data_IF_466147212662
#
_entry.id   IF_466147212662
#
_cell.length_a   1.000
_cell.length_b   1.000
_cell.length_c   1.000
_cell.angle_alpha   90.00
_cell.angle_beta   90.00
_cell.angle_gamma   90.00
#
_symmetry.space_group_name_H-M   'P 1'
#
loop_
_entity.id
_entity.type
_entity.pdbx_description
1 polymer ?
#
# COMPACT_ATOMS: atom_id res chain seq x y z
N UNK A 1 -16.10 7.97 5.54
CA UNK A 1 -14.78 7.60 5.22
C UNK A 1 -14.62 5.75 5.64
N UNK A 2 -14.38 4.83 4.51
CA UNK A 2 -14.29 3.44 5.23
C UNK A 2 -12.81 3.52 5.76
N UNK A 3 -13.05 2.93 7.34
CA UNK A 3 -12.38 2.96 8.27
C UNK A 3 -11.24 1.25 7.75
N UNK A 4 -10.00 1.27 7.40
CA UNK A 4 -9.90 0.45 7.18
C UNK A 4 -9.53 -0.70 8.64
N UNK A 5 -9.96 -1.60 9.23
CA UNK A 5 -10.08 -2.38 10.21
C UNK A 5 -8.48 -2.49 10.79
N UNK A 6 -8.01 -2.48 12.24
CA UNK A 6 -6.92 -2.14 12.24
C UNK A 6 -5.92 -3.77 11.69
N UNK A 7 -6.93 -5.01 12.25
CA UNK A 7 -6.43 -6.31 11.96
C UNK A 7 -6.56 -6.95 10.21
N UNK A 8 -6.97 -5.79 9.47
CA UNK A 8 -6.93 -5.97 7.87
C UNK A 8 -5.71 -6.57 7.59
N UNK A 9 -5.77 -7.31 6.70
CA UNK A 9 -4.51 -7.67 6.47
C UNK A 9 -4.64 -7.55 5.09
N UNK A 10 -3.90 -6.48 4.76
CA UNK A 10 -3.83 -5.99 2.85
C UNK A 10 -2.75 -6.84 2.09
N UNK A 11 -3.10 -7.46 1.23
CA UNK A 11 -2.83 -8.54 0.29
C UNK A 11 -2.87 -7.49 -0.87
N UNK A 12 -1.80 -8.58 -1.99
CA UNK A 12 -1.61 -8.25 -3.44
C UNK A 12 -2.23 -9.53 -4.43
N UNK A 13 -3.48 -9.38 -4.83
CA UNK A 13 -4.55 -10.32 -5.68
C UNK A 13 -4.07 -10.80 -6.46
N UNK A 14 -4.46 -11.52 -7.34
CA UNK A 14 -3.64 -12.80 -8.30
C UNK A 14 -3.87 -11.97 -9.72
N UNK A 15 -2.51 -11.96 -9.99
CA UNK A 15 -2.23 -10.85 -11.18
C UNK A 15 -1.51 -9.80 -11.26
N UNK A 16 -1.46 -9.06 -9.72
CA UNK A 16 -1.38 -7.77 -9.59
C UNK A 16 0.82 -8.25 -9.40
N UNK A 17 1.24 -7.45 -9.56
CA UNK A 17 2.92 -7.99 -9.72
C UNK A 17 3.11 -6.26 -9.30
N UNK A 18 4.06 -6.61 -8.41
CA UNK A 18 5.19 -4.68 -8.04
C UNK A 18 6.65 -5.12 -8.80
N UNK A 19 6.94 -3.89 -9.48
CA UNK A 19 7.84 -3.97 -10.26
C UNK A 19 8.55 -2.28 -10.28
N UNK A 20 10.37 -2.81 -10.43
CA UNK A 20 10.64 -1.71 -10.55
C UNK A 20 10.91 -1.55 -11.89
N UNK A 21 10.34 -0.23 -12.30
CA UNK A 21 10.39 0.81 -13.59
C UNK A 21 12.49 1.19 -13.25
N UNK A 22 13.03 0.28 -14.08
CA UNK A 22 14.42 1.11 -14.23
C UNK A 22 14.55 1.95 -15.15
N UNK A 23 13.41 2.34 -15.52
CA UNK A 23 13.93 3.81 -17.03
C UNK A 23 12.91 4.98 -16.17
N UNK A 24 12.25 5.25 -15.43
CA UNK A 24 11.64 5.76 -14.53
C UNK A 24 12.25 5.90 -12.70
N UNK A 25 13.24 5.16 -12.71
CA UNK A 25 13.68 5.15 -11.07
C UNK A 25 12.06 4.57 -10.15
N UNK A 26 11.10 4.29 -10.67
CA UNK A 26 10.07 4.54 -9.61
C UNK A 26 9.25 2.75 -9.46
N UNK A 27 8.40 2.45 -8.62
CA UNK A 27 7.84 1.18 -7.82
C UNK A 27 6.53 1.42 -9.17
N UNK A 28 5.83 0.38 -10.04
CA UNK A 28 4.77 0.07 -10.34
C UNK A 28 4.33 -0.95 -9.94
N UNK A 29 2.98 -1.16 -9.82
CA UNK A 29 1.85 -1.79 -9.43
C UNK A 29 1.49 -2.12 -11.19
N UNK A 30 1.65 -3.86 -11.60
CA UNK A 30 1.07 -3.94 -12.96
C UNK A 30 -0.22 -4.73 -12.30
N UNK A 31 -1.46 -4.59 -12.32
CA UNK A 31 -2.57 -5.19 -12.38
C UNK A 31 -2.85 -5.54 -13.39
N UNK A 32 -3.87 -6.64 -14.25
CA UNK A 32 -4.41 -7.41 -15.77
C UNK A 32 -4.82 -6.01 -16.20
N UNK A 33 -5.73 -5.17 -15.61
CA UNK A 33 -6.37 -4.28 -16.36
C UNK A 33 -5.92 -2.60 -16.37
N UNK A 34 -4.45 -2.42 -15.52
CA UNK A 34 -4.26 -1.16 -15.17
C UNK A 34 -3.14 -1.20 -14.46
N UNK A 35 -1.92 -0.64 -14.81
CA UNK A 35 -1.22 -0.40 -14.08
C UNK A 35 -1.20 1.13 -13.14
N UNK A 36 -0.72 1.12 -12.17
CA UNK A 36 -0.76 2.05 -10.73
C UNK A 36 1.14 2.48 -11.22
N UNK A 37 1.35 3.55 -11.25
CA UNK A 37 2.63 4.18 -10.54
C UNK A 37 2.36 4.85 -9.30
N UNK A 38 3.76 3.96 -8.30
CA UNK A 38 3.64 3.99 -6.96
C UNK A 38 5.01 5.33 -6.89
N UNK A 39 4.21 6.43 -5.94
CA UNK A 39 5.23 7.15 -5.38
C UNK A 39 6.20 6.95 -4.51
N UNK A 40 7.34 7.43 -3.96
CA UNK A 40 7.89 6.88 -3.10
C UNK A 40 7.53 6.44 -1.97
N UNK A 41 6.37 7.15 -1.51
CA UNK A 41 5.71 7.11 -0.27
C UNK A 41 4.89 5.46 -0.44
N UNK A 42 3.99 5.79 -1.51
CA UNK A 42 3.43 4.21 -1.68
C UNK A 42 4.37 3.47 -1.84
N UNK A 43 5.66 3.75 -2.72
CA UNK A 43 6.46 2.42 -2.70
C UNK A 43 6.84 1.61 -1.24
N UNK A 44 6.88 2.24 -0.40
CA UNK A 44 7.64 2.14 1.08
C UNK A 44 6.16 1.17 1.76
N UNK A 45 4.78 1.50 1.43
CA UNK A 45 3.79 1.06 1.88
C UNK A 45 3.49 -0.23 1.63
N UNK A 46 3.51 -0.68 -0.07
CA UNK A 46 3.64 -1.56 -0.75
C UNK A 46 4.61 -2.62 -0.77
N UNK A 47 5.35 -2.25 -0.27
CA UNK A 47 6.74 -3.01 0.40
C UNK A 47 6.48 -3.98 1.65
N UNK A 48 5.81 -3.47 2.54
CA UNK A 48 5.27 -3.87 4.09
C UNK A 48 4.12 -4.68 3.69
N UNK A 49 3.46 -4.58 2.33
CA UNK A 49 2.47 -5.22 2.58
C UNK A 49 2.85 -6.66 1.80
N UNK A 50 2.89 -7.69 2.61
CA UNK A 50 3.12 -9.15 2.04
C UNK A 50 1.99 -9.98 2.40
N UNK A 51 0.90 -9.90 2.61
CA UNK A 51 -0.74 -10.39 2.47
C UNK A 51 -0.27 -11.01 4.16
N UNK A 52 0.40 -10.45 4.92
CA UNK A 52 0.97 -11.41 6.25
C UNK A 52 0.57 -10.66 7.69
N UNK A 53 1.08 -9.36 7.19
CA UNK A 53 1.22 -8.08 8.09
C UNK A 53 -0.26 -7.56 8.53
N UNK A 54 -0.85 -7.19 9.34
CA UNK A 54 -2.28 -6.13 9.92
C UNK A 54 -1.58 -4.93 9.16
N UNK A 55 -2.85 -4.50 9.22
CA UNK A 55 -2.76 -2.57 8.84
C UNK A 55 -2.19 -1.89 9.97
N UNK A 56 -2.42 -2.54 11.40
CA UNK A 56 -1.97 -1.62 11.86
C UNK A 56 -0.39 -1.55 12.64
N UNK A 57 0.09 -3.21 12.34
CA UNK A 57 1.58 -3.41 12.10
C UNK A 57 2.47 -2.89 10.86
N UNK A 58 1.61 -2.62 9.70
CA UNK A 58 1.91 -1.34 8.55
C UNK A 58 1.94 -0.08 9.28
N UNK A 59 0.88 0.67 10.19
CA UNK A 59 1.20 1.44 10.67
C UNK A 59 2.28 1.53 11.41
N UNK A 60 2.49 1.32 12.37
CA UNK A 60 3.50 0.92 13.64
C UNK A 60 4.63 1.63 12.23
N UNK A 61 4.97 0.19 11.51
CA UNK A 61 6.05 0.65 10.91
C UNK A 61 6.68 1.52 9.89
N UNK A 62 5.37 2.29 9.27
CA UNK A 62 5.42 3.54 8.89
C UNK A 62 5.41 4.70 9.41
N UNK A 63 5.14 4.78 10.88
CA UNK A 63 5.39 5.93 12.18
C UNK A 63 6.82 5.98 12.49
N UNK A 64 7.72 4.59 12.51
CA UNK A 64 9.12 4.51 12.55
C UNK A 64 9.37 4.72 11.77
N UNK A 65 9.15 4.29 10.14
CA UNK A 65 10.25 4.71 9.15
C UNK A 65 10.44 6.05 8.75
N UNK A 66 8.96 6.85 8.98
CA UNK A 66 8.78 8.55 8.61
C UNK A 66 9.00 8.95 9.63
N UNK A 67 9.09 8.53 11.35
CA UNK A 67 9.57 9.41 12.47
C UNK A 67 8.24 10.64 12.38
N UNK A 68 6.98 10.17 12.07
CA UNK A 68 5.58 10.74 12.24
C UNK A 68 4.35 9.85 12.74
N UNK A 69 3.54 10.87 13.39
CA UNK A 69 2.59 10.39 14.34
C UNK A 69 1.45 9.49 13.62
N UNK A 70 0.78 8.23 13.83
CA UNK A 70 -0.09 7.17 13.26
C UNK A 70 -1.39 8.49 12.55
N UNK A 71 -1.57 9.36 13.98
CA UNK A 71 -3.02 10.07 13.27
C UNK A 71 -2.74 10.85 12.04
N UNK A 72 -1.47 11.23 11.71
CA UNK A 72 -0.72 11.83 10.49
C UNK A 72 -0.82 11.06 9.12
N UNK A 73 -0.04 9.66 9.60
CA UNK A 73 -0.41 8.34 8.17
C UNK A 73 -1.33 7.93 7.80
N UNK A 74 -2.16 7.66 9.12
CA UNK A 74 -2.74 6.67 8.63
C UNK A 74 -4.27 7.14 7.85
N UNK A 75 -4.77 8.42 7.78
CA UNK A 75 -5.85 8.91 6.71
C UNK A 75 -4.87 9.14 5.19
N UNK A 76 -4.12 8.85 4.96
CA UNK A 76 -3.17 8.57 4.06
C UNK A 76 -2.47 7.96 3.31
N UNK A 77 -2.65 6.43 4.22
CA UNK A 77 -2.60 5.05 4.06
C UNK A 77 -3.58 4.89 3.95
N UNK A 78 -5.06 4.74 4.38
CA UNK A 78 -6.05 4.31 4.54
C UNK A 78 -6.43 5.17 2.92
N UNK A 79 -6.50 6.18 2.64
CA UNK A 79 -6.89 6.34 1.40
C UNK A 79 -6.39 5.74 -0.13
N UNK A 80 -4.71 5.86 0.27
CA UNK A 80 -4.61 4.86 -1.15
C UNK A 80 -4.72 3.30 -0.99
N UNK A 81 -5.06 3.04 0.33
CA UNK A 81 -5.41 1.22 0.44
C UNK A 81 -6.67 1.38 -0.11
N UNK A 82 -7.27 2.33 0.16
CA UNK A 82 -9.14 2.40 -0.24
C UNK A 82 -8.85 2.39 -1.75
N UNK A 83 -8.51 3.33 -2.68
CA UNK A 83 -8.49 3.63 -3.74
C UNK A 83 -7.23 2.72 -4.37
N UNK A 84 -6.71 1.88 -3.87
CA UNK A 84 -6.00 0.91 -4.91
C UNK A 84 -7.00 -0.74 -4.79
N UNK A 85 -7.66 -0.85 -3.06
CA UNK A 85 -9.01 -1.80 -3.31
C UNK A 85 -9.61 -1.86 -4.53
N UNK A 86 -10.38 -0.23 -4.28
CA UNK A 86 -11.15 -0.15 -5.59
C UNK A 86 -11.19 -0.01 -7.25
N UNK A 87 -9.40 -0.46 -7.68
CA UNK A 87 -8.69 -0.59 -8.47
C UNK A 87 -8.37 -1.90 -8.38
N UNK A 88 -8.78 -3.10 -7.60
CA UNK A 88 -8.37 -4.41 -7.85
C UNK A 88 -6.72 -4.82 -7.66
N UNK A 89 -5.98 -3.46 -7.01
CA UNK A 89 -4.83 -4.06 -7.06
C UNK A 89 -4.07 -4.34 -6.04
N UNK A 90 -5.34 -4.37 -4.49
CA UNK A 90 -4.74 -4.33 -2.86
C UNK A 90 -6.23 -5.18 -2.53
N UNK A 91 -6.28 -6.04 -1.96
CA UNK A 91 -7.32 -6.66 -1.07
C UNK A 91 -7.31 -6.15 0.06
N UNK A 92 -8.04 -5.82 1.00
CA UNK A 92 -8.26 -5.71 2.26
C UNK A 92 -9.08 -6.73 3.14
#
# INVERSE_FOLDING_TARGET
MPAIADDAVPALPRGVKFREDKARGRYVLLGPERIFEADPVATEILRLIDGRSSFKAILTRLTELFTADEATIRPDVEALLTDLADKQMVTL
#
